data_IF_174704420182
#
_entry.id   IF_174704420182
#
_cell.length_a   1.000
_cell.length_b   1.000
_cell.length_c   1.000
_cell.angle_alpha   90.00
_cell.angle_beta   90.00
_cell.angle_gamma   90.00
#
_symmetry.space_group_name_H-M   'P 1'
#
loop_
_entity.id
_entity.type
_entity.pdbx_description
1 polymer ?
#
# COMPACT_ATOMS: atom_id res chain seq x y z
N UNK A 1 -24.13 -28.32 39.68
CA UNK A 1 -23.03 -28.79 39.09
C UNK A 1 -22.96 -27.60 37.34
N UNK A 2 -22.66 -26.13 37.27
CA UNK A 2 -23.26 -24.99 36.81
C UNK A 2 -22.69 -25.07 35.84
N UNK A 3 -22.64 -25.59 34.39
CA UNK A 3 -21.97 -25.65 33.17
C UNK A 3 -21.64 -24.06 32.64
N UNK A 4 -20.51 -23.70 33.06
CA UNK A 4 -19.93 -22.44 32.53
C UNK A 4 -19.66 -22.55 31.07
N UNK A 5 -20.65 -22.47 30.50
CA UNK A 5 -20.40 -21.76 28.76
C UNK A 5 -19.71 -20.77 28.38
N UNK A 6 -18.67 -20.68 27.99
CA UNK A 6 -17.38 -19.63 27.43
C UNK A 6 -17.74 -19.15 26.33
N UNK A 7 -18.70 -18.49 26.15
CA UNK A 7 -18.93 -17.94 24.43
C UNK A 7 -17.68 -16.82 24.31
N UNK A 8 -16.89 -17.88 23.62
CA UNK A 8 -15.63 -17.46 22.86
C UNK A 8 -16.17 -16.85 21.56
N UNK A 9 -17.26 -16.05 21.34
CA UNK A 9 -17.54 -15.60 19.98
C UNK A 9 -17.52 -14.48 19.96
N UNK A 10 -17.01 -13.41 20.94
CA UNK A 10 -17.02 -12.00 21.00
C UNK A 10 -15.66 -11.30 20.87
N UNK A 11 -14.75 -12.16 19.98
CA UNK A 11 -13.41 -11.16 19.18
C UNK A 11 -13.12 -10.59 18.40
N UNK A 12 -14.48 -10.86 17.18
CA UNK A 12 -14.19 -10.23 15.71
C UNK A 12 -15.34 -9.38 16.09
N UNK A 13 -15.94 -8.64 16.36
CA UNK A 13 -16.84 -7.45 15.71
C UNK A 13 -15.90 -6.78 14.69
N UNK A 14 -15.94 -6.63 13.48
CA UNK A 14 -15.31 -6.02 12.15
C UNK A 14 -15.59 -4.19 12.86
N UNK A 15 -14.56 -3.71 12.94
CA UNK A 15 -14.51 -1.75 13.21
C UNK A 15 -15.39 -1.33 11.95
N UNK A 16 -16.99 -0.97 12.94
CA UNK A 16 -17.90 -0.59 11.90
C UNK A 16 -17.04 1.22 11.27
N UNK A 17 -16.28 0.37 9.96
CA UNK A 17 -15.68 1.80 9.31
C UNK A 17 -16.76 2.88 8.59
N UNK A 18 -17.01 3.21 8.24
CA UNK A 18 -17.75 4.47 7.15
C UNK A 18 -18.43 3.39 6.18
N UNK A 19 -19.55 3.18 5.50
CA UNK A 19 -19.97 2.57 4.51
C UNK A 19 -19.22 1.99 2.86
N UNK A 20 -18.47 2.92 2.67
CA UNK A 20 -17.71 2.75 1.72
C UNK A 20 -16.27 1.88 1.69
N UNK A 21 -16.33 2.36 2.69
CA UNK A 21 -14.65 1.85 3.29
C UNK A 21 -15.04 0.02 3.45
N UNK A 22 -16.27 0.01 4.13
CA UNK A 22 -16.15 -0.94 4.70
C UNK A 22 -17.22 -2.21 2.90
N UNK A 23 -17.60 -1.28 2.27
CA UNK A 23 -17.71 -2.14 0.96
C UNK A 23 -16.66 -2.38 0.56
N UNK A 24 -15.57 -1.76 0.32
CA UNK A 24 -13.87 -2.03 -0.07
C UNK A 24 -13.54 -2.77 0.86
N UNK A 25 -13.46 -2.97 1.73
CA UNK A 25 -13.05 -3.76 2.74
C UNK A 25 -13.30 -5.43 2.86
N UNK A 26 -15.34 -5.32 2.79
CA UNK A 26 -15.42 -6.38 2.37
C UNK A 26 -15.25 -7.49 0.97
N UNK A 27 -15.47 -6.47 -0.08
CA UNK A 27 -15.29 -7.36 -1.46
C UNK A 27 -13.95 -7.38 -1.91
N UNK A 28 -12.72 -6.29 -1.23
CA UNK A 28 -11.82 -6.47 -1.84
C UNK A 28 -10.81 -7.18 -1.28
N UNK A 29 -11.26 -6.98 0.09
CA UNK A 29 -10.37 -7.53 1.36
C UNK A 29 -10.72 -9.27 2.13
N UNK A 30 -11.55 -9.91 1.06
CA UNK A 30 -11.82 -11.15 1.57
C UNK A 30 -10.97 -12.11 0.73
N UNK A 31 -10.53 -11.82 -0.60
CA UNK A 31 -9.43 -12.55 -1.12
C UNK A 31 -8.56 -11.65 -1.96
N UNK A 32 -7.28 -11.31 -1.33
CA UNK A 32 -6.73 -10.26 -1.96
C UNK A 32 -5.74 -11.08 -2.69
N UNK A 33 -6.02 -11.33 -3.87
CA UNK A 33 -5.43 -11.81 -4.65
C UNK A 33 -4.41 -10.40 -5.40
N UNK A 34 -3.72 -11.17 -6.12
CA UNK A 34 -2.65 -10.37 -7.21
C UNK A 34 -2.89 -9.86 -8.25
N UNK A 35 -4.24 -10.33 -8.56
CA UNK A 35 -4.57 -9.54 -9.78
C UNK A 35 -5.78 -8.09 -9.18
N UNK A 36 -6.43 -8.49 -8.07
CA UNK A 36 -6.98 -7.06 -7.07
C UNK A 36 -6.18 -6.41 -7.02
N UNK A 37 -5.00 -6.22 -6.61
CA UNK A 37 -3.94 -5.30 -6.46
C UNK A 37 -3.40 -4.44 -7.38
N UNK A 38 -3.75 -5.50 -8.55
CA UNK A 38 -3.18 -4.94 -10.00
C UNK A 38 -4.42 -3.67 -10.69
N UNK A 39 -5.78 -4.56 -9.73
CA UNK A 39 -7.10 -3.51 -10.30
C UNK A 39 -6.88 -2.58 -9.71
N UNK A 40 -6.81 -2.50 -8.44
CA UNK A 40 -6.40 -1.43 -7.42
C UNK A 40 -5.42 -0.17 -8.01
N UNK A 41 -4.37 -0.30 -8.48
CA UNK A 41 -3.01 0.33 -8.81
C UNK A 41 -3.54 0.89 -10.47
N UNK A 42 -4.49 0.38 -11.39
CA UNK A 42 -4.85 0.74 -12.61
C UNK A 42 -6.14 1.95 -12.16
N UNK A 43 -6.93 1.48 -11.15
CA UNK A 43 -7.82 2.02 -10.99
C UNK A 43 -7.54 3.63 -10.03
N UNK A 44 -6.04 3.47 -9.49
CA UNK A 44 -5.75 4.73 -8.69
C UNK A 44 -4.70 5.45 -9.65
N UNK A 45 -4.23 4.62 -11.22
CA UNK A 45 -4.16 5.16 -12.56
C UNK A 45 -4.61 5.94 -12.53
N UNK A 46 -6.21 5.53 -13.12
CA UNK A 46 -6.89 6.67 -13.74
C UNK A 46 -7.21 7.64 -13.10
N UNK A 47 -7.42 7.44 -11.40
CA UNK A 47 -8.10 8.73 -10.74
C UNK A 47 -6.60 9.90 -11.03
N UNK A 48 -5.61 9.22 -10.59
CA UNK A 48 -4.09 10.61 -10.74
C UNK A 48 -4.46 11.06 -12.35
N UNK A 49 -4.64 9.99 -13.33
CA UNK A 49 -4.64 10.88 -14.72
C UNK A 49 -5.67 11.74 -14.26
N UNK A 50 -6.80 11.18 -14.33
CA UNK A 50 -8.01 12.11 -14.44
C UNK A 50 -7.80 13.52 -13.95
N UNK A 51 -7.48 13.78 -12.38
CA UNK A 51 -6.70 15.21 -12.01
C UNK A 51 -5.55 15.86 -13.05
N UNK A 52 -4.69 15.19 -14.25
CA UNK A 52 -3.78 16.16 -14.65
C UNK A 52 -4.73 16.74 -15.83
N UNK A 53 -5.66 15.39 -16.01
CA UNK A 53 -6.57 15.48 -17.30
C UNK A 53 -7.31 17.13 -17.11
N UNK A 54 -7.76 17.27 -16.02
CA UNK A 54 -8.90 17.99 -15.35
C UNK A 54 -8.00 19.40 -15.18
N UNK A 55 -6.87 19.45 -14.55
CA UNK A 55 -6.07 20.26 -14.79
C UNK A 55 -5.67 21.37 -16.35
N UNK A 56 -4.88 20.55 -17.28
CA UNK A 56 -5.35 20.44 -18.99
C UNK A 56 -6.62 21.62 -19.22
N UNK A 57 -7.50 20.73 -18.98
CA UNK A 57 -8.61 21.48 -19.42
C UNK A 57 -9.19 22.45 -18.96
N UNK A 58 -8.84 22.88 -17.48
CA UNK A 58 -9.43 24.11 -16.55
C UNK A 58 -8.08 25.06 -17.32
N UNK A 59 -7.49 24.82 -17.24
CA UNK A 59 -6.20 26.10 -17.94
C UNK A 59 -6.29 26.30 -19.22
N UNK A 60 -7.01 25.55 -20.04
CA UNK A 60 -7.26 25.79 -22.09
C UNK A 60 -8.71 26.25 -21.24
N UNK A 61 -9.50 26.43 -21.06
CA UNK A 61 -10.57 27.13 -20.47
C UNK A 61 -10.66 28.66 -19.91
N UNK A 62 -9.40 28.26 -19.64
CA UNK A 62 -9.05 29.85 -18.69
C UNK A 62 -7.97 30.68 -19.44
N UNK A 63 -8.40 31.67 -20.86
CA UNK A 63 -7.60 32.07 -21.06
C UNK A 63 -6.35 33.39 -20.40
N UNK A 64 -6.85 33.48 -19.28
CA UNK A 64 -6.09 34.29 -18.14
C UNK A 64 -4.75 33.65 -17.42
N UNK A 65 -4.74 32.90 -17.71
CA UNK A 65 -3.68 31.50 -17.38
C UNK A 65 -2.51 31.55 -18.51
N UNK A 66 -2.76 31.77 -19.25
CA UNK A 66 -1.74 31.40 -20.82
C UNK A 66 -0.67 32.08 -21.24
N UNK A 67 -0.06 33.31 -20.32
CA UNK A 67 0.87 33.60 -20.00
C UNK A 67 2.15 32.83 -19.05
N UNK A 68 1.69 32.36 -17.82
CA UNK A 68 2.14 31.37 -17.31
C UNK A 68 2.47 29.94 -17.71
N UNK A 69 1.94 29.63 -19.39
CA UNK A 69 2.00 28.26 -18.83
C UNK A 69 2.39 28.07 -20.98
N UNK A 70 2.93 26.58 -21.24
CA UNK A 70 2.79 26.62 -22.61
C UNK A 70 2.05 25.94 -22.98
N UNK A 71 0.94 25.99 -24.09
CA UNK A 71 -0.08 26.33 -24.71
C UNK A 71 0.52 25.09 -25.50
N UNK A 72 1.69 24.79 -26.46
CA UNK A 72 1.98 23.66 -26.85
C UNK A 72 1.94 22.40 -26.23
N UNK A 73 2.72 22.63 -25.43
CA UNK A 73 3.27 21.30 -24.10
C UNK A 73 1.89 20.76 -23.63
N UNK A 74 0.51 21.89 -22.95
CA UNK A 74 -0.45 21.46 -22.48
C UNK A 74 -1.36 20.61 -23.87
N UNK A 75 -1.55 20.61 -25.18
CA UNK A 75 -1.81 20.29 -26.08
C UNK A 75 -1.44 19.00 -26.10
N UNK A 76 -0.08 18.65 -26.09
CA UNK A 76 0.67 17.41 -26.07
C UNK A 76 0.73 16.63 -24.62
N UNK A 77 0.48 17.30 -23.85
CA UNK A 77 0.27 16.57 -22.32
C UNK A 77 -1.04 15.96 -22.10
N UNK A 78 -1.99 16.58 -22.60
CA UNK A 78 -3.75 16.12 -22.57
C UNK A 78 -3.94 15.07 -23.72
N UNK A 79 -3.15 15.09 -24.79
CA UNK A 79 -3.33 13.95 -25.59
C UNK A 79 -2.75 12.61 -25.23
N UNK A 80 -1.32 12.88 -24.77
CA UNK A 80 -0.66 11.87 -23.95
C UNK A 80 -1.55 11.21 -22.87
N UNK A 81 -2.56 12.34 -22.00
CA UNK A 81 -3.10 11.69 -20.83
C UNK A 81 -4.24 10.93 -21.42
N UNK A 82 -4.91 11.48 -22.43
CA UNK A 82 -6.50 10.73 -23.47
C UNK A 82 -5.90 9.33 -23.24
N UNK A 83 -4.58 9.27 -23.78
CA UNK A 83 -4.34 7.78 -24.50
C UNK A 83 -3.82 6.79 -22.91
N UNK A 84 -3.40 7.58 -22.14
CA UNK A 84 -2.94 6.68 -21.13
C UNK A 84 -4.11 6.31 -20.23
N UNK A 85 -5.35 7.22 -20.06
CA UNK A 85 -6.72 7.00 -19.86
C UNK A 85 -7.33 5.78 -20.14
N UNK A 86 -6.97 5.60 -21.93
CA UNK A 86 -7.84 4.49 -22.33
C UNK A 86 -7.22 3.29 -22.21
N UNK A 87 -5.97 3.70 -22.13
CA UNK A 87 -4.77 2.26 -21.62
C UNK A 87 -5.09 1.87 -20.71
N UNK A 88 -5.13 2.82 -19.42
CA UNK A 88 -5.76 2.27 -18.14
C UNK A 88 -7.00 1.25 -17.99
N UNK A 89 -8.17 2.24 -18.74
CA UNK A 89 -9.37 1.76 -18.64
C UNK A 89 -9.58 0.38 -19.32
N UNK A 90 -9.01 0.11 -20.69
CA UNK A 90 -8.59 -1.09 -21.46
C UNK A 90 -7.98 -2.18 -20.70
N UNK A 91 -7.03 -1.75 -19.97
CA UNK A 91 -6.30 -2.85 -18.96
C UNK A 91 -7.28 -3.48 -17.70
N UNK A 92 -8.20 -2.06 -16.68
CA UNK A 92 -8.56 -2.62 -15.56
C UNK A 92 -9.73 -3.81 -16.40
N UNK A 93 -10.59 -3.44 -17.67
CA UNK A 93 -11.39 -4.23 -18.04
C UNK A 93 -10.79 -5.28 -18.47
N UNK A 94 -10.03 -5.54 -19.01
CA UNK A 94 -8.98 -6.52 -19.18
C UNK A 94 -9.11 -7.69 -17.96
N UNK A 95 -8.32 -7.43 -16.72
CA UNK A 95 -8.39 -7.85 -15.68
C UNK A 95 -9.81 -8.36 -15.08
N UNK A 96 -10.80 -7.26 -15.35
CA UNK A 96 -12.11 -7.60 -14.92
C UNK A 96 -12.40 -9.11 -15.61
N UNK A 97 -12.97 -9.15 -16.73
CA UNK A 97 -13.42 -10.00 -17.66
C UNK A 97 -12.60 -11.12 -17.84
N UNK A 98 -11.27 -11.16 -18.24
CA UNK A 98 -10.41 -12.32 -18.10
C UNK A 98 -9.85 -12.62 -17.23
N UNK A 99 -9.97 -12.43 -15.77
CA UNK A 99 -9.57 -12.83 -14.26
C UNK A 99 -9.33 -14.12 -14.21
N UNK A 100 -9.30 -15.41 -14.89
CA UNK A 100 -9.78 -16.65 -15.29
C UNK A 100 -8.46 -17.01 -15.75
N UNK A 101 -7.68 -16.05 -16.50
CA UNK A 101 -6.68 -16.28 -17.54
C UNK A 101 -5.23 -16.31 -16.95
N UNK A 102 -4.97 -17.42 -16.63
CA UNK A 102 -3.40 -17.93 -16.66
C UNK A 102 -2.57 -16.86 -16.35
N UNK A 103 -2.30 -16.20 -18.09
CA UNK A 103 -1.24 -15.12 -18.63
C UNK A 103 -1.96 -13.62 -18.15
N UNK A 104 -3.41 -13.33 -17.77
CA UNK A 104 -3.63 -12.02 -17.27
C UNK A 104 -3.00 -12.27 -15.84
N UNK A 105 -3.55 -13.02 -14.69
CA UNK A 105 -2.37 -13.30 -13.35
C UNK A 105 -1.43 -13.18 -13.32
N UNK A 106 -0.47 -13.58 -14.63
CA UNK A 106 0.97 -14.01 -14.51
C UNK A 106 0.92 -12.37 -15.03
N UNK A 107 1.39 -11.69 -15.64
CA UNK A 107 1.43 -10.25 -16.78
C UNK A 107 1.19 -8.96 -16.20
N UNK A 108 -0.16 -9.18 -16.05
CA UNK A 108 -0.99 -7.83 -15.42
C UNK A 108 -0.15 -7.06 -14.20
N UNK A 109 0.21 -7.79 -13.59
CA UNK A 109 0.82 -7.22 -12.06
C UNK A 109 2.05 -6.34 -12.34
N UNK A 110 3.31 -7.37 -12.84
CA UNK A 110 4.01 -6.09 -13.94
C UNK A 110 3.61 -5.16 -14.60
N UNK A 111 3.49 -5.29 -15.20
CA UNK A 111 2.84 -4.70 -16.70
C UNK A 111 2.30 -3.47 -16.10
N UNK A 112 1.37 -3.76 -15.25
CA UNK A 112 0.23 -2.42 -14.89
C UNK A 112 1.50 -1.40 -13.81
N UNK A 113 2.31 -2.08 -12.90
CA UNK A 113 3.38 -1.26 -12.25
C UNK A 113 4.21 -0.34 -13.10
N UNK A 114 4.58 -1.34 -14.19
CA UNK A 114 5.78 -0.91 -15.38
C UNK A 114 4.94 0.60 -15.97
N UNK A 115 3.62 0.91 -16.37
CA UNK A 115 2.80 1.65 -17.06
C UNK A 115 2.29 2.77 -15.91
N UNK A 116 2.23 2.46 -14.89
CA UNK A 116 1.84 3.33 -13.57
C UNK A 116 3.36 3.86 -13.27
N UNK A 117 4.43 3.67 -13.00
CA UNK A 117 5.43 3.94 -12.77
C UNK A 117 6.12 4.92 -13.56
N UNK A 118 5.83 4.22 -15.43
CA UNK A 118 6.19 5.46 -16.51
C UNK A 118 5.20 6.81 -16.30
N UNK A 119 3.89 6.77 -16.11
CA UNK A 119 2.90 7.82 -16.42
C UNK A 119 3.51 8.67 -15.11
N UNK A 120 3.35 8.15 -14.01
CA UNK A 120 3.85 9.29 -13.13
C UNK A 120 5.13 9.94 -12.78
N UNK A 121 5.97 9.71 -13.62
CA UNK A 121 7.52 9.79 -14.15
C UNK A 121 6.96 11.15 -15.46
N UNK A 122 6.04 10.62 -16.60
CA UNK A 122 6.12 11.15 -17.36
C UNK A 122 5.31 12.89 -16.79
N UNK A 123 3.90 12.61 -15.71
CA UNK A 123 3.30 13.88 -14.92
C UNK A 123 4.59 14.39 -14.31
N UNK A 124 5.28 13.64 -13.98
CA UNK A 124 6.66 14.22 -12.89
C UNK A 124 7.26 15.30 -13.96
N UNK A 125 7.98 14.61 -15.06
CA UNK A 125 8.78 15.73 -16.10
C UNK A 125 7.77 17.05 -16.05
N UNK A 126 6.90 16.67 -16.78
CA UNK A 126 5.86 18.26 -17.55
C UNK A 126 5.73 18.92 -16.33
N UNK A 127 4.86 18.63 -14.43
CA UNK A 127 5.53 19.78 -13.49
C UNK A 127 6.35 20.04 -13.28
N UNK A 128 7.64 19.13 -13.47
CA UNK A 128 8.52 19.32 -12.55
C UNK A 128 9.57 18.31 -11.99
N UNK A 129 10.16 17.93 -12.20
CA UNK A 129 11.00 16.47 -11.82
C UNK A 129 11.60 16.58 -10.65
N UNK A 130 11.70 17.48 -9.70
CA UNK A 130 12.18 17.79 -8.21
C UNK A 130 11.00 18.52 -7.97
N UNK A 131 9.92 19.29 -8.24
CA UNK A 131 8.84 19.40 -7.22
C UNK A 131 8.09 18.53 -6.78
N UNK A 132 7.43 18.98 -5.34
CA UNK A 132 7.01 18.29 -4.31
C UNK A 132 6.27 17.57 -4.78
N UNK A 133 5.36 17.53 -5.44
CA UNK A 133 4.03 17.02 -6.30
C UNK A 133 5.27 15.95 -6.86
N UNK A 134 6.19 15.72 -7.41
CA UNK A 134 7.06 14.57 -8.76
C UNK A 134 7.43 13.74 -7.47
N UNK A 135 7.90 14.44 -6.17
CA UNK A 135 8.71 13.76 -5.03
C UNK A 135 7.98 13.30 -4.38
N UNK A 136 6.80 13.59 -3.59
CA UNK A 136 5.27 13.08 -2.74
C UNK A 136 4.96 12.20 -3.44
N UNK A 137 4.71 11.75 -4.91
CA UNK A 137 4.32 10.74 -5.98
C UNK A 137 5.46 9.84 -5.97
N UNK A 138 6.62 9.92 -6.20
CA UNK A 138 7.95 8.79 -5.82
C UNK A 138 7.94 8.41 -4.73
N UNK A 139 8.06 8.85 -3.75
CA UNK A 139 7.84 7.97 -2.20
C UNK A 139 6.63 7.42 -1.97
N UNK A 140 5.40 8.13 -2.26
CA UNK A 140 4.88 7.73 -1.55
C UNK A 140 3.97 6.24 -2.32
N UNK A 141 4.62 6.06 -3.92
CA UNK A 141 4.73 4.75 -5.22
C UNK A 141 5.77 4.00 -3.85
N UNK A 142 7.15 3.99 -4.00
CA UNK A 142 7.69 3.36 -3.49
C UNK A 142 7.14 2.50 -2.10
N UNK A 143 7.06 3.00 -1.34
CA UNK A 143 5.93 2.94 -0.26
C UNK A 143 5.01 1.99 -0.48
N UNK A 144 3.92 2.51 -1.08
CA UNK A 144 2.48 1.70 -1.30
C UNK A 144 2.88 0.18 -2.04
N UNK A 145 3.64 0.65 -3.35
CA UNK A 145 4.36 -0.85 -4.19
C UNK A 145 5.14 -1.79 -3.67
N UNK A 146 5.63 -1.80 -2.54
CA UNK A 146 6.50 -2.65 -1.65
C UNK A 146 5.40 -3.18 -0.81
N UNK A 147 3.97 -2.69 -0.51
CA UNK A 147 3.11 -2.99 0.65
C UNK A 147 2.56 -4.08 -0.21
N UNK A 148 2.03 -3.67 -1.64
CA UNK A 148 1.26 -4.08 -2.00
C UNK A 148 2.32 -5.55 -3.35
N UNK A 149 3.39 -4.77 -3.76
CA UNK A 149 3.95 -5.55 -4.55
C UNK A 149 4.91 -6.43 -3.79
N UNK A 150 5.56 -7.64 -5.22
CA UNK A 150 7.14 -8.43 -4.43
C UNK A 150 8.01 -7.23 -4.67
N UNK A 151 9.10 -7.06 -3.82
CA UNK A 151 9.96 -6.74 -4.02
C UNK A 151 11.16 -6.54 -5.76
N UNK A 152 10.81 -7.37 -6.44
CA UNK A 152 11.72 -7.78 -7.30
C UNK A 152 10.75 -6.79 -8.37
N UNK A 153 9.29 -7.11 -8.60
CA UNK A 153 8.30 -6.34 -9.52
C UNK A 153 8.76 -4.47 -9.48
N UNK A 154 8.62 -4.33 -7.83
CA UNK A 154 8.82 -2.71 -7.36
C UNK A 154 10.15 -2.00 -7.64
N UNK A 155 11.61 -2.64 -7.06
CA UNK A 155 12.81 -2.30 -7.87
C UNK A 155 12.97 -2.47 -9.22
N UNK A 156 12.23 -3.64 -9.99
CA UNK A 156 12.56 -3.27 -11.53
C UNK A 156 11.56 -1.94 -11.81
N UNK A 157 10.48 -1.14 -11.42
CA UNK A 157 10.45 0.00 -11.77
C UNK A 157 10.85 1.07 -11.30
N UNK A 158 11.32 1.18 -9.86
CA UNK A 158 11.41 2.27 -9.18
C UNK A 158 13.40 2.53 -9.57
N UNK A 159 13.74 1.47 -9.90
CA UNK A 159 15.61 1.59 -10.15
C UNK A 159 15.64 2.36 -11.62
N UNK A 160 15.23 2.37 -12.77
CA UNK A 160 15.07 3.17 -13.75
C UNK A 160 14.27 4.40 -13.95
N UNK A 161 13.36 4.62 -12.47
CA UNK A 161 12.65 5.74 -12.57
C UNK A 161 12.97 6.69 -12.07
N UNK A 162 14.46 6.35 -10.88
CA UNK A 162 15.46 6.98 -10.35
C UNK A 162 16.36 7.58 -11.10
N UNK A 163 16.81 6.59 -12.20
CA UNK A 163 17.73 7.51 -13.14
C UNK A 163 17.12 8.21 -13.95
N UNK A 164 16.03 8.04 -14.42
CA UNK A 164 15.17 9.15 -15.33
C UNK A 164 15.04 10.55 -14.50
N UNK A 165 14.57 10.26 -13.39
CA UNK A 165 14.65 12.13 -12.78
C UNK A 165 15.48 12.49 -12.18
N UNK A 166 16.83 11.66 -11.97
CA UNK A 166 18.25 12.16 -12.12
C UNK A 166 18.87 13.06 -12.98
N UNK A 167 18.85 12.00 -14.61
CA UNK A 167 18.95 12.55 -15.86
C UNK A 167 18.34 13.72 -16.03
N UNK A 168 17.10 14.10 -16.08
CA UNK A 168 15.87 15.23 -16.04
C UNK A 168 16.53 16.26 -15.23
N UNK A 169 17.05 15.95 -14.16
CA UNK A 169 17.26 16.85 -13.38
C UNK A 169 18.69 17.49 -13.88
N UNK A 170 20.02 16.92 -14.27
CA UNK A 170 20.91 16.81 -14.81
C UNK A 170 21.00 17.49 -16.22
N UNK A 171 20.07 17.28 -17.01
CA UNK A 171 19.63 18.19 -18.06
C UNK A 171 19.27 19.25 -17.74
N UNK A 172 18.33 19.65 -17.25
CA UNK A 172 17.37 20.70 -17.04
C UNK A 172 18.41 21.88 -16.49
N UNK A 173 19.61 20.66 -15.44
CA UNK A 173 20.71 21.94 -14.95
C UNK A 173 21.47 22.53 -15.98
N UNK A 174 22.07 21.63 -17.07
CA UNK A 174 22.91 22.35 -18.15
C UNK A 174 22.27 23.23 -19.33
N UNK A 175 20.91 22.56 -18.48
CA UNK A 175 19.80 23.90 -20.23
C UNK A 175 19.84 23.08 -21.04
N UNK A 176 19.98 21.77 -21.17
CA UNK A 176 19.49 20.83 -22.38
C UNK A 176 17.88 20.76 -23.05
N UNK A 177 17.31 20.45 -21.60
CA UNK A 177 16.03 20.71 -21.62
C UNK A 177 15.40 21.48 -20.50
N UNK A 178 13.85 22.30 -20.86
CA UNK A 178 13.20 22.61 -19.84
C UNK A 178 12.43 22.29 -18.54
N UNK A 179 12.93 22.71 -17.46
CA UNK A 179 12.72 22.77 -16.15
C UNK A 179 10.57 22.46 -16.13
N UNK A 180 9.89 22.03 -15.53
CA UNK A 180 9.14 21.92 -15.51
C UNK A 180 7.81 22.25 -17.12
N UNK A 181 7.95 21.87 -18.14
CA UNK A 181 8.14 22.13 -19.29
C UNK A 181 6.19 22.39 -19.66
N UNK A 182 5.07 22.45 -18.90
CA UNK A 182 3.63 22.68 -18.50
C UNK A 182 3.95 24.27 -18.47
N UNK A 183 4.57 24.64 -17.95
CA UNK A 183 4.79 26.16 -17.00
C UNK A 183 6.12 26.97 -17.95
N UNK A 184 5.16 28.37 -17.84
CA UNK A 184 6.20 29.71 -18.15
C UNK A 184 7.30 29.93 -17.19
N UNK A 185 8.36 29.37 -16.68
CA UNK A 185 9.08 30.00 -15.60
C UNK A 185 9.70 30.95 -16.03
N UNK A 186 10.04 31.41 -17.05
CA UNK A 186 10.14 32.72 -17.62
C UNK A 186 9.17 34.00 -17.10
N UNK A 187 8.35 33.62 -17.41
CA UNK A 187 7.13 34.39 -17.47
C UNK A 187 6.61 34.74 -16.10
N UNK A 188 7.17 33.80 -15.58
CA UNK A 188 6.78 33.83 -13.88
C UNK A 188 8.12 34.00 -12.97
N UNK A 189 9.08 34.97 -13.46
CA UNK A 189 10.28 35.78 -12.93
C UNK A 189 11.46 34.70 -12.52
N UNK A 190 11.14 33.45 -13.23
CA UNK A 190 11.91 32.14 -12.05
C UNK A 190 11.64 31.92 -10.86
N UNK A 191 10.34 32.94 -10.19
CA UNK A 191 10.17 32.80 -8.79
C UNK A 191 9.14 31.21 -8.53
N UNK A 192 10.05 30.48 -7.45
CA UNK A 192 9.38 29.47 -7.21
C UNK A 192 8.00 29.73 -6.36
N UNK A 193 7.49 30.80 -5.98
CA UNK A 193 6.41 31.80 -5.51
C UNK A 193 5.22 31.94 -5.63
N UNK A 194 5.45 32.11 -7.34
CA UNK A 194 4.31 32.58 -7.94
C UNK A 194 3.08 31.89 -7.82
N UNK A 195 1.58 32.87 -7.55
CA UNK A 195 0.38 31.96 -6.76
C UNK A 195 0.00 30.95 -7.95
N UNK A 196 0.10 31.14 -9.27
CA UNK A 196 -0.53 30.16 -10.22
C UNK A 196 0.37 28.91 -10.19
N UNK A 197 1.67 28.83 -10.26
CA UNK A 197 2.84 27.51 -9.74
C UNK A 197 2.14 27.01 -8.49
N UNK A 198 2.26 27.55 -7.30
CA UNK A 198 1.29 27.21 -6.03
C UNK A 198 0.30 26.75 -6.29
N UNK A 199 -0.62 27.35 -6.61
CA UNK A 199 -1.89 26.74 -6.42
C UNK A 199 -2.05 25.18 -7.42
N UNK A 200 -1.22 25.24 -8.40
CA UNK A 200 -1.12 24.04 -9.36
C UNK A 200 -0.56 23.18 -8.44
N UNK A 201 0.72 23.37 -7.86
CA UNK A 201 1.19 22.20 -7.47
C UNK A 201 0.31 21.58 -6.29
N UNK A 202 -0.34 22.27 -5.91
CA UNK A 202 -0.98 22.00 -4.35
C UNK A 202 -2.34 21.42 -4.99
N UNK A 203 -2.90 21.62 -6.39
CA UNK A 203 -3.99 20.72 -6.76
C UNK A 203 -3.28 19.22 -7.50
N UNK A 204 -2.57 19.08 -7.58
CA UNK A 204 -1.73 17.94 -8.22
C UNK A 204 -1.14 17.34 -6.54
N UNK A 205 -0.96 17.87 -6.24
CA UNK A 205 -0.20 16.92 -4.64
C UNK A 205 -0.86 16.63 -3.83
N UNK A 206 -2.37 17.43 -3.33
CA UNK A 206 -3.61 17.24 -2.93
C UNK A 206 -4.22 15.54 -3.14
N UNK A 207 -4.54 15.35 -4.46
CA UNK A 207 -5.10 14.13 -4.95
C UNK A 207 -4.01 12.55 -4.29
N UNK A 208 -2.47 13.27 -4.57
CA UNK A 208 -1.68 12.05 -4.18
C UNK A 208 -1.38 11.75 -3.01
N UNK A 209 -1.45 12.67 -1.87
CA UNK A 209 -1.86 12.54 -0.65
C UNK A 209 -3.02 11.93 0.05
N UNK A 210 -4.31 12.24 -0.60
CA UNK A 210 -5.35 11.59 -0.03
C UNK A 210 -5.57 10.31 -0.52
N UNK A 211 -4.86 9.45 -2.08
CA UNK A 211 -4.52 8.56 -2.41
C UNK A 211 -3.61 7.87 -1.89
N UNK A 212 -2.72 8.19 -1.52
CA UNK A 212 -1.74 7.50 -0.29
C UNK A 212 -2.14 7.24 1.11
N UNK A 213 -2.79 8.09 1.66
CA UNK A 213 -4.00 8.06 2.62
C UNK A 213 -4.56 6.89 2.63
N UNK A 214 -5.58 6.82 1.83
CA UNK A 214 -6.54 6.01 1.41
C UNK A 214 -6.28 4.57 1.28
N UNK A 215 -5.40 4.43 0.65
CA UNK A 215 -4.33 2.81 0.62
C UNK A 215 -3.65 2.74 2.21
N UNK A 216 -3.10 3.33 2.67
CA UNK A 216 -2.82 3.05 3.69
C UNK A 216 -3.92 2.70 5.12
N UNK A 217 -5.50 3.37 5.02
CA UNK A 217 -6.73 3.04 5.73
C UNK A 217 -6.90 1.70 4.94
N UNK A 218 -6.74 0.76 3.82
CA UNK A 218 -7.44 -0.20 3.55
C UNK A 218 -5.97 -1.03 4.20
N UNK A 219 -4.70 -0.69 4.14
CA UNK A 219 -4.08 -1.69 3.74
C UNK A 219 -3.19 -1.95 5.30
N UNK A 220 -3.30 -1.26 6.49
CA UNK A 220 -3.17 -1.26 7.32
C UNK A 220 -3.73 -2.62 8.20
N UNK A 221 -5.20 -2.64 8.41
CA UNK A 221 -5.86 -3.54 8.46
C UNK A 221 -5.55 -5.02 8.48
N UNK A 222 -5.03 -5.25 6.93
CA UNK A 222 -4.78 -6.62 6.10
C UNK A 222 -3.86 -6.80 7.36
N UNK A 223 -2.46 -5.70 7.06
CA UNK A 223 -1.02 -6.36 7.70
C UNK A 223 -1.54 -6.65 9.18
N UNK A 224 -1.90 -5.84 10.28
CA UNK A 224 -2.58 -6.28 11.30
C UNK A 224 -3.36 -7.56 11.31
N UNK A 225 -4.33 -7.88 10.45
CA UNK A 225 -4.92 -9.16 10.30
C UNK A 225 -4.42 -10.57 10.07
N UNK A 226 -3.02 -10.56 9.66
CA UNK A 226 -2.06 -11.63 8.66
C UNK A 226 -1.07 -11.80 10.27
N UNK A 227 -1.05 -10.72 11.14
CA UNK A 227 0.30 -10.61 11.60
C UNK A 227 -0.42 -11.89 13.46
N UNK A 228 -1.95 -11.13 13.21
CA UNK A 228 -2.58 -11.94 13.82
C UNK A 228 -2.80 -13.62 13.71
N UNK A 229 -2.86 -13.50 12.66
CA UNK A 229 -3.27 -14.87 11.99
C UNK A 229 -1.67 -15.57 12.06
N UNK A 230 -1.05 -15.32 11.88
CA UNK A 230 0.48 -15.50 11.95
C UNK A 230 0.71 -16.20 13.54
N UNK A 231 0.44 -15.12 14.05
CA UNK A 231 0.07 -15.36 15.64
C UNK A 231 -0.40 -16.68 16.10
N UNK A 232 -1.46 -17.04 15.97
CA UNK A 232 -2.74 -17.81 16.08
C UNK A 232 -2.30 -19.18 15.57
N UNK A 233 -2.00 -19.01 14.25
CA UNK A 233 -1.03 -20.31 13.54
C UNK A 233 0.29 -20.50 14.53
N UNK A 234 1.14 -19.81 15.11
CA UNK A 234 1.99 -20.52 15.86
C UNK A 234 1.30 -21.78 16.75
N UNK A 235 2.53 -22.53 16.63
CA UNK A 235 2.28 -23.84 17.76
C UNK A 235 3.07 -23.69 18.72
N UNK A 236 3.92 -22.80 19.05
CA UNK A 236 5.40 -22.55 20.14
C UNK A 236 5.16 -21.08 20.69
N UNK A 237 5.07 -21.83 22.32
CA UNK A 237 5.45 -20.34 22.73
C UNK A 237 6.29 -19.59 22.77
N UNK A 238 6.92 -18.10 22.04
CA UNK A 238 7.82 -17.56 21.89
C UNK A 238 8.98 -17.74 22.89
N UNK A 239 7.90 -17.20 23.98
CA UNK A 239 9.17 -17.26 24.91
C UNK A 239 9.50 -18.67 25.64
N UNK A 240 9.10 -19.89 25.90
CA UNK A 240 9.76 -20.76 26.05
C UNK A 240 9.50 -22.08 25.16
N UNK A 241 9.69 -21.82 24.03
CA UNK A 241 9.81 -22.43 22.41
C UNK A 241 9.05 -23.90 23.14
N UNK A 242 8.11 -23.80 24.09
CA UNK A 242 7.32 -25.49 24.04
C UNK A 242 5.73 -25.30 23.43
N UNK A 243 4.79 -26.30 23.19
CA UNK A 243 3.82 -25.65 22.75
C UNK A 243 3.17 -24.75 23.64
N UNK A 244 2.13 -24.21 22.94
CA UNK A 244 1.65 -22.93 23.52
C UNK A 244 0.15 -23.72 23.94
N UNK A 245 -0.65 -23.18 24.67
CA UNK A 245 -1.86 -23.53 25.17
C UNK A 245 -2.74 -23.99 24.42
N UNK A 246 -3.29 -23.52 23.47
CA UNK A 246 -3.84 -23.73 22.16
C UNK A 246 -3.57 -24.69 21.53
N UNK A 247 -2.22 -25.09 21.36
CA UNK A 247 -2.24 -26.38 20.38
C UNK A 247 -1.58 -27.95 21.61
N UNK A 248 -1.59 -27.63 22.25
CA UNK A 248 -1.78 -28.45 23.88
C UNK A 248 -3.27 -28.92 23.72
N UNK A 249 -4.32 -27.51 23.80
CA UNK A 249 -5.68 -28.01 23.92
C UNK A 249 -6.10 -28.58 22.85
N UNK A 250 -6.09 -28.46 21.37
CA UNK A 250 -5.83 -29.51 19.99
C UNK A 250 -5.40 -30.67 19.90
N UNK A 251 -4.55 -31.11 20.83
CA UNK A 251 -3.28 -32.03 20.52
C UNK A 251 -4.28 -33.05 21.17
N UNK A 252 -4.84 -32.52 23.12
CA UNK A 252 -5.38 -33.43 24.06
C UNK A 252 -6.60 -33.32 23.36
N UNK A 253 -7.70 -32.88 22.61
CA UNK A 253 -9.11 -33.49 21.91
C UNK A 253 -8.42 -33.89 20.65
N UNK A 254 -7.59 -34.14 19.67
CA UNK A 254 -7.62 -35.12 18.95
C UNK A 254 -7.02 -36.69 19.53
N UNK A 255 -6.22 -36.46 21.03
CA UNK A 255 -5.78 -37.73 21.58
C UNK A 255 -7.65 -38.29 22.15
N UNK A 256 -8.11 -37.35 22.55
CA UNK A 256 -9.64 -37.99 23.11
C UNK A 256 -10.60 -38.61 22.33
N UNK A 257 -10.37 -38.03 20.71
CA UNK A 257 -10.75 -38.61 19.60
C UNK A 257 -10.05 -40.02 19.74
N UNK A 258 -9.03 -40.61 19.39
CA UNK A 258 -8.76 -41.61 19.13
C UNK A 258 -8.86 -42.17 20.45
N UNK A 259 -10.33 -42.87 20.07
CA UNK A 259 -10.15 -44.28 21.36
C UNK A 259 -9.97 -45.16 22.18
N UNK A 260 -8.35 -45.41 21.41
CA UNK A 260 -7.69 -46.72 21.56
C UNK A 260 -6.37 -45.99 22.34
N UNK A 261 -5.98 -44.69 22.55
CA UNK A 261 -5.14 -44.36 23.13
C UNK A 261 -5.03 -44.10 24.69
N UNK A 262 -4.50 -44.96 25.43
CA UNK A 262 -3.79 -44.62 26.71
C UNK A 262 -3.23 -43.47 27.14
N UNK A 263 -3.61 -42.26 27.76
CA UNK A 263 -2.43 -41.25 27.95
C UNK A 263 -2.62 -40.87 29.63
N UNK A 264 -2.03 -40.30 29.71
CA UNK A 264 -1.86 -39.47 31.23
C UNK A 264 -1.27 -37.64 30.61
N UNK A 265 -2.09 -36.96 31.68
CA UNK A 265 -1.81 -35.65 31.88
C UNK A 265 -1.39 -34.81 32.65
N UNK A 266 -0.03 -34.87 32.84
CA UNK A 266 0.72 -34.21 33.92
C UNK A 266 0.41 -32.06 34.24
N UNK A 267 -0.10 -32.15 35.11
CA UNK A 267 -0.22 -30.28 35.23
C UNK A 267 0.43 -30.02 36.07
N UNK A 268 1.68 -29.15 35.84
CA UNK A 268 2.70 -28.37 36.26
C UNK A 268 2.00 -26.97 36.62
N UNK A 269 2.39 -26.60 38.54
CA UNK A 269 2.83 -24.99 38.30
C UNK A 269 3.70 -24.59 39.41
N UNK A 270 4.48 -23.42 39.00
CA UNK A 270 5.38 -22.76 40.05
C UNK A 270 4.70 -22.16 41.29
N UNK A 271 5.03 -22.69 42.10
CA UNK A 271 4.71 -22.21 43.36
C UNK A 271 5.64 -20.88 43.54
N UNK A 272 4.64 -20.15 44.05
CA UNK A 272 5.36 -18.84 44.44
C UNK A 272 5.41 -17.23 42.97
N UNK A 273 5.70 -18.23 41.99
CA UNK A 273 5.98 -17.58 41.06
C UNK A 273 5.31 -15.37 40.83
N UNK A 274 4.37 -15.55 41.06
CA UNK A 274 4.06 -14.40 41.31
C UNK A 274 4.95 -13.31 42.05
N UNK A 275 5.58 -13.85 43.50
CA UNK A 275 6.30 -13.38 44.43
C UNK A 275 7.84 -13.17 43.94
N UNK A 276 8.34 -13.92 42.63
CA UNK A 276 9.06 -13.82 41.67
C UNK A 276 9.27 -12.41 41.10
N UNK A 277 7.99 -12.73 40.00
CA UNK A 277 7.73 -11.58 39.34
C UNK A 277 7.52 -10.26 39.92
N UNK A 278 6.89 -9.59 41.21
CA UNK A 278 6.59 -8.57 42.29
C UNK A 278 8.18 -8.61 43.13
N UNK A 279 9.09 -9.06 43.38
CA UNK A 279 10.36 -8.99 43.68
C UNK A 279 11.53 -8.41 42.75
N UNK A 280 11.30 -9.55 42.11
CA UNK A 280 12.33 -9.23 40.89
C UNK A 280 12.33 -8.75 39.32
N UNK A 281 11.01 -8.61 39.32
CA UNK A 281 10.56 -8.02 38.09
C UNK A 281 10.08 -8.98 36.77
N UNK A 282 9.39 -8.84 35.91
CA UNK A 282 9.00 -9.16 35.18
C UNK A 282 10.12 -10.44 34.14
N UNK A 283 11.44 -9.42 34.05
CA UNK A 283 12.18 -9.95 32.99
C UNK A 283 13.06 -11.24 33.86
N UNK A 284 12.98 -11.44 35.23
CA UNK A 284 13.39 -12.12 36.16
C UNK A 284 12.28 -13.99 35.72
N UNK A 285 10.60 -13.25 35.90
CA UNK A 285 10.28 -14.37 36.30
C UNK A 285 9.93 -14.90 34.55
N UNK A 286 10.59 -14.39 33.35
CA UNK A 286 10.43 -14.74 32.11
C UNK A 286 11.95 -15.63 31.89
N UNK A 287 12.75 -15.50 32.69
CA UNK A 287 13.95 -16.40 32.83
C UNK A 287 13.80 -17.93 33.44
N UNK A 288 12.97 -17.46 34.56
CA UNK A 288 12.03 -18.88 35.07
C UNK A 288 12.12 -19.83 34.43
N UNK A 289 10.72 -19.12 33.92
CA UNK A 289 9.56 -19.42 32.86
C UNK A 289 10.40 -20.71 31.51
N UNK A 290 11.73 -19.77 30.86
CA UNK A 290 12.50 -20.39 30.07
C UNK A 290 12.94 -22.11 30.78
N UNK A 291 13.92 -21.52 31.83
CA UNK A 291 14.25 -22.34 32.82
C UNK A 291 13.53 -24.08 33.27
N UNK A 292 12.20 -23.65 33.63
CA UNK A 292 11.59 -24.45 33.35
C UNK A 292 11.08 -25.25 32.22
N UNK A 293 10.81 -24.56 31.21
CA UNK A 293 10.96 -25.47 30.12
C UNK A 293 11.40 -25.76 28.86
N UNK A 294 13.12 -25.77 29.69
CA UNK A 294 13.87 -26.55 29.38
C UNK A 294 14.24 -28.06 30.09
#
# INVERSE_FOLDING_TARGET
MNKIRLNWNRATDPVQGWGIVSFFQNQLLRNWTLLNKTMLILSLSIFINLFMLAWDLFVLYHPQFYPWVNLAVIHTHLSLGMIFMSVFIGLLLLCHFCSQQRWVEKFMPMLSVQLFTLVLLLHGYFVGSFSPTTMVGYVGWAGVGLILFERRVVYFSLFPATIFLLLCNYLSMIGSITYAPLFNMQAMQQTILHPFWLQSLLFFLVPLILSCWFLFEILLPQWRIREATIATLSRIDPLTNVMNRRSIANQLEQLHQQRKALYSVVLLDLDHFKHINDNYGHDMGDQVLIQVAE
#
